data_IF_725818839761
#
_entry.id   IF_725818839761
#
_cell.length_a   1.000
_cell.length_b   1.000
_cell.length_c   1.000
_cell.angle_alpha   90.00
_cell.angle_beta   90.00
_cell.angle_gamma   90.00
#
_symmetry.space_group_name_H-M   'P 1'
#
loop_
_entity.id
_entity.type
_entity.pdbx_description
1 polymer ?
#
# COMPACT_ATOMS: atom_id res chain seq x y z
N UNK A 1 31.85 -8.30 19.09
CA UNK A 1 32.05 -7.42 19.19
C UNK A 1 31.49 -6.84 17.83
N UNK A 2 30.31 -6.33 17.52
CA UNK A 2 30.01 -4.50 18.41
C UNK A 2 28.49 -4.43 18.94
N UNK A 3 28.33 -4.72 19.96
CA UNK A 3 27.58 -3.98 20.56
C UNK A 3 27.11 -2.68 20.32
N UNK A 4 25.48 -1.91 20.36
CA UNK A 4 25.45 -0.43 20.55
C UNK A 4 24.13 -0.50 19.83
N UNK A 5 22.60 0.14 19.65
CA UNK A 5 22.77 0.64 21.58
C UNK A 5 21.53 1.18 21.82
N UNK A 6 20.77 1.41 22.54
CA UNK A 6 19.43 1.89 22.36
C UNK A 6 19.33 3.44 22.60
N UNK A 7 18.92 4.16 21.41
CA UNK A 7 19.17 6.14 21.31
C UNK A 7 18.02 6.57 21.25
N UNK A 8 18.01 7.16 23.02
CA UNK A 8 16.70 8.10 22.84
C UNK A 8 16.33 9.09 22.02
N UNK A 9 15.05 9.06 21.62
CA UNK A 9 14.33 10.17 20.99
C UNK A 9 14.58 11.32 21.99
N UNK A 10 15.61 12.26 21.99
CA UNK A 10 15.08 13.42 22.73
C UNK A 10 16.03 14.80 21.43
N UNK A 11 14.84 15.83 21.07
CA UNK A 11 15.78 16.52 20.29
C UNK A 11 15.12 16.86 18.70
N UNK A 12 14.52 17.96 18.55
CA UNK A 12 14.35 18.95 16.70
C UNK A 12 14.57 18.34 15.76
N UNK A 13 15.59 16.98 15.82
CA UNK A 13 15.83 16.78 14.82
C UNK A 13 14.92 15.14 14.34
N UNK A 14 13.96 15.16 15.00
CA UNK A 14 13.06 13.97 15.04
C UNK A 14 11.98 14.43 13.32
N UNK A 15 11.67 15.63 13.20
CA UNK A 15 10.91 15.89 12.40
C UNK A 15 11.31 16.01 11.32
N UNK A 16 12.78 16.31 11.34
CA UNK A 16 13.51 16.17 9.61
C UNK A 16 13.53 14.16 9.08
N UNK A 17 13.55 13.78 9.70
CA UNK A 17 13.84 12.10 9.65
C UNK A 17 12.71 11.66 8.82
N UNK A 18 11.48 11.91 9.49
CA UNK A 18 10.13 11.44 8.80
C UNK A 18 9.95 12.02 7.28
N UNK A 19 10.75 13.20 6.95
CA UNK A 19 10.00 14.04 6.06
C UNK A 19 11.06 13.30 4.61
N UNK A 20 12.58 13.26 5.14
CA UNK A 20 13.28 12.52 4.03
C UNK A 20 12.92 11.33 3.72
N UNK A 21 12.24 10.26 4.29
CA UNK A 21 11.95 8.78 3.86
C UNK A 21 10.56 9.46 2.40
N UNK A 22 9.73 10.05 2.54
CA UNK A 22 8.47 10.38 1.45
C UNK A 22 9.14 10.86 0.49
N UNK A 23 9.74 12.08 0.29
CA UNK A 23 10.95 12.83 -0.51
C UNK A 23 11.60 11.60 -1.21
N UNK A 24 12.43 10.69 -0.65
CA UNK A 24 13.28 9.86 -1.46
C UNK A 24 12.28 8.72 -2.32
N UNK A 25 11.10 8.41 -1.71
CA UNK A 25 10.48 7.42 -2.77
C UNK A 25 9.87 8.13 -3.70
N UNK A 26 9.20 9.27 -3.98
CA UNK A 26 8.91 10.34 -4.81
C UNK A 26 9.75 10.79 -5.94
N UNK A 27 10.87 10.95 -5.57
CA UNK A 27 12.42 11.50 -6.42
C UNK A 27 12.92 9.96 -7.32
N UNK A 28 12.74 8.51 -6.57
CA UNK A 28 13.05 7.79 -7.45
C UNK A 28 11.82 7.24 -8.17
N UNK A 29 10.89 7.56 -8.12
CA UNK A 29 9.65 7.21 -8.77
C UNK A 29 9.96 8.18 -10.45
N UNK A 30 10.73 9.47 -10.19
CA UNK A 30 10.62 10.23 -11.19
C UNK A 30 11.50 9.94 -12.15
N UNK A 31 12.52 9.17 -11.62
CA UNK A 31 13.93 9.06 -12.42
C UNK A 31 13.38 7.57 -12.99
N UNK A 32 12.20 6.62 -13.14
CA UNK A 32 11.86 5.49 -13.43
C UNK A 32 11.06 5.68 -14.99
N UNK A 33 11.42 4.61 -15.85
CA UNK A 33 10.70 4.35 -17.57
C UNK A 33 9.32 5.00 -17.18
N UNK A 34 8.51 4.28 -16.15
CA UNK A 34 7.36 4.40 -15.82
C UNK A 34 6.78 4.98 -14.65
N UNK A 35 6.81 6.28 -14.50
CA UNK A 35 7.10 6.92 -13.15
C UNK A 35 5.93 6.82 -12.29
N UNK A 36 4.47 7.08 -13.26
CA UNK A 36 3.06 6.71 -12.86
C UNK A 36 3.08 5.07 -12.06
N UNK A 37 3.54 4.24 -13.18
CA UNK A 37 3.13 3.12 -12.79
C UNK A 37 4.13 2.52 -11.08
N UNK A 38 5.16 3.43 -11.42
CA UNK A 38 6.40 3.37 -9.82
C UNK A 38 5.59 3.77 -8.61
N UNK A 39 4.59 4.96 -8.89
CA UNK A 39 4.43 5.50 -7.57
C UNK A 39 2.86 4.63 -7.54
N UNK A 40 2.03 4.01 -8.00
CA UNK A 40 0.96 2.77 -7.83
C UNK A 40 1.66 1.69 -6.96
N UNK A 41 2.69 1.00 -7.67
CA UNK A 41 3.41 -0.06 -7.20
C UNK A 41 3.95 0.45 -5.56
N UNK A 42 4.23 1.25 -5.40
CA UNK A 42 5.15 1.63 -3.85
C UNK A 42 3.42 1.85 -3.54
N UNK A 43 2.79 2.49 -3.44
CA UNK A 43 1.42 2.52 -2.78
C UNK A 43 0.94 0.62 -2.26
N UNK A 44 1.18 0.09 -3.26
CA UNK A 44 1.15 -1.40 -2.62
C UNK A 44 2.11 -1.68 -1.51
N UNK A 45 3.34 -1.65 -2.28
CA UNK A 45 4.69 -1.72 -0.99
C UNK A 45 4.35 -1.20 0.55
N UNK A 46 3.65 -0.09 0.55
CA UNK A 46 3.26 0.67 2.16
C UNK A 46 2.35 -0.51 2.25
N UNK A 47 1.49 -1.03 1.64
CA UNK A 47 0.73 -1.96 2.04
C UNK A 47 0.99 -3.23 2.30
N UNK A 48 2.35 -3.79 1.86
CA UNK A 48 2.77 -5.58 2.10
C UNK A 48 3.62 -5.27 1.96
N UNK A 49 5.10 -4.57 3.29
CA UNK A 49 6.01 -4.42 3.37
C UNK A 49 6.09 -5.62 4.94
N UNK A 50 5.19 -5.53 5.01
CA UNK A 50 5.44 -6.34 6.84
C UNK A 50 5.37 -7.80 5.97
N UNK A 51 5.26 -8.28 5.19
CA UNK A 51 4.85 -9.44 4.52
C UNK A 51 6.10 -10.40 3.68
N UNK A 52 6.45 -11.67 4.41
CA UNK A 52 7.08 -12.43 3.40
C UNK A 52 7.12 -12.63 1.93
N UNK A 53 8.22 -12.81 0.94
CA UNK A 53 8.30 -12.41 0.03
C UNK A 53 6.67 -13.29 -1.03
N UNK A 54 6.70 -14.69 -0.35
CA UNK A 54 5.45 -15.84 -0.68
C UNK A 54 4.10 -15.40 -0.44
N UNK A 55 4.19 -14.16 -0.01
CA UNK A 55 2.79 -13.37 0.47
C UNK A 55 2.82 -12.08 -0.01
N UNK A 56 3.83 -11.43 -0.47
CA UNK A 56 3.89 -9.99 -0.58
C UNK A 56 3.45 -9.89 -2.24
N UNK A 57 3.52 -10.99 -3.28
CA UNK A 57 3.03 -10.94 -4.60
C UNK A 57 1.82 -11.04 -4.25
N UNK A 58 1.16 -11.50 -3.55
CA UNK A 58 -0.73 -12.07 -3.24
C UNK A 58 -0.72 -10.17 -3.04
N UNK A 59 -0.24 -9.84 -2.25
CA UNK A 59 -0.68 -8.71 -1.37
C UNK A 59 -1.21 -7.60 -2.10
N UNK A 60 0.74 -7.37 -2.86
CA UNK A 60 0.69 -6.23 -4.11
C UNK A 60 -0.43 -6.41 -5.29
N UNK A 61 -0.67 -7.75 -5.43
CA UNK A 61 -1.82 -7.55 -6.76
C UNK A 61 -2.92 -7.06 -6.52
N UNK A 62 -3.45 -6.97 -4.81
CA UNK A 62 -4.79 -6.45 -4.35
C UNK A 62 -4.67 -5.16 -4.13
N UNK A 63 -3.26 -4.89 -3.74
CA UNK A 63 -3.91 -3.35 -3.07
C UNK A 63 -2.63 -2.35 -4.28
N UNK A 64 -2.10 -2.69 -5.19
CA UNK A 64 -1.52 -1.86 -6.29
C UNK A 64 -2.75 -1.77 -7.04
N UNK A 65 -3.01 -0.38 -7.12
CA UNK A 65 -3.90 -0.08 -7.98
C UNK A 65 -3.56 -0.31 -9.89
N UNK A 66 -4.01 -0.55 -11.19
CA UNK A 66 -4.18 -0.33 -12.13
C UNK A 66 -3.75 1.18 -12.35
N UNK A 67 -3.30 1.24 -13.74
CA UNK A 67 -2.97 2.75 -14.63
C UNK A 67 -4.10 3.82 -14.22
N UNK A 68 -5.01 3.04 -14.79
CA UNK A 68 -6.50 2.82 -15.34
C UNK A 68 -7.46 2.69 -15.11
N UNK A 69 -8.70 3.62 -13.93
CA UNK A 69 -9.90 2.21 -13.32
C UNK A 69 -10.77 2.10 -14.67
N UNK A 70 -10.62 2.97 -15.32
CA UNK A 70 -11.72 3.41 -16.41
C UNK A 70 -12.19 1.61 -17.62
N UNK A 71 -10.92 0.61 -17.64
CA UNK A 71 -10.48 -0.56 -18.35
C UNK A 71 -11.00 -1.26 -17.40
N UNK A 72 -11.36 -1.41 -16.05
CA UNK A 72 -11.19 -2.19 -15.17
C UNK A 72 -12.86 -2.78 -15.06
N UNK A 73 -13.15 -4.24 -14.63
CA UNK A 73 -14.38 -4.82 -14.59
C UNK A 73 -15.33 -4.08 -13.67
N UNK A 74 -14.33 -3.73 -11.95
CA UNK A 74 -14.84 -2.97 -11.40
C UNK A 74 -14.68 -1.91 -11.31
N UNK A 75 -14.86 -0.66 -12.09
CA UNK A 75 -14.11 1.12 -11.82
C UNK A 75 -14.44 1.16 -10.78
N UNK A 76 -15.28 1.35 -10.09
CA UNK A 76 -16.22 1.50 -8.81
C UNK A 76 -15.22 1.21 -7.77
N UNK A 77 -14.56 -0.06 -7.39
CA UNK A 77 -14.32 -0.27 -6.50
C UNK A 77 -12.29 0.29 -6.62
N UNK A 78 -11.89 -0.03 -7.95
CA UNK A 78 -10.29 0.50 -8.39
C UNK A 78 -10.34 2.25 -7.82
N UNK A 79 -11.48 3.31 -8.43
CA UNK A 79 -11.64 4.60 -7.82
C UNK A 79 -11.45 4.51 -6.32
N UNK A 80 -12.42 3.61 -5.31
CA UNK A 80 -12.24 3.38 -4.02
C UNK A 80 -10.70 2.71 -4.01
N UNK A 81 -10.13 2.11 -4.08
CA UNK A 81 -9.06 1.83 -3.74
C UNK A 81 -7.70 2.91 -3.70
N UNK A 82 -8.25 3.79 -4.89
CA UNK A 82 -6.86 4.89 -5.38
C UNK A 82 -7.70 5.79 -3.67
N UNK A 83 -8.66 5.78 -3.74
CA UNK A 83 -9.14 7.07 -2.63
C UNK A 83 -8.89 6.61 -1.45
N UNK A 84 -8.86 5.32 -1.12
CA UNK A 84 -8.51 5.00 0.46
C UNK A 84 -7.11 4.42 0.47
N UNK A 85 -6.44 4.85 -0.63
CA UNK A 85 -4.65 4.83 -0.34
C UNK A 85 -4.33 6.30 -0.16
N UNK A 86 -4.80 7.27 -0.58
CA UNK A 86 -4.94 8.71 0.01
C UNK A 86 -5.32 8.50 1.30
N UNK A 87 -6.39 8.47 1.85
CA UNK A 87 -6.61 8.61 2.93
C UNK A 87 -5.88 7.86 3.80
N UNK A 88 -5.75 6.54 3.65
CA UNK A 88 -4.33 5.85 4.72
C UNK A 88 -3.19 6.11 4.43
N UNK A 89 -3.08 7.56 3.86
CA UNK A 89 -1.76 7.75 4.02
C UNK A 89 -1.15 7.49 5.23
N UNK A 90 0.33 7.72 5.45
CA UNK A 90 1.05 7.71 7.13
C UNK A 90 1.34 6.09 7.83
N UNK A 91 0.11 5.28 7.39
CA UNK A 91 0.00 4.05 7.50
C UNK A 91 0.94 2.71 6.74
N UNK A 92 1.56 1.67 7.41
CA UNK A 92 2.30 0.93 6.69
C UNK A 92 1.56 -0.57 7.05
N UNK A 93 2.16 -1.25 6.60
CA UNK A 93 1.59 -3.17 6.57
C UNK A 93 0.28 -3.22 7.03
N UNK A 94 0.18 -4.02 7.65
CA UNK A 94 -1.25 -4.90 8.22
C UNK A 94 -2.25 -3.66 8.68
N UNK A 95 -2.11 -2.39 9.19
CA UNK A 95 -2.59 -1.00 10.16
C UNK A 95 -3.16 -0.65 8.92
N UNK A 96 -2.28 0.03 7.56
CA UNK A 96 -2.84 0.29 6.26
C UNK A 96 -3.82 -0.80 5.68
N UNK A 97 -3.36 -1.69 5.52
CA UNK A 97 -4.60 -2.91 4.84
C UNK A 97 -6.02 -2.86 5.85
N UNK A 98 -5.67 -2.39 6.57
CA UNK A 98 -7.07 -2.85 7.43
C UNK A 98 -7.91 -1.20 7.45
N UNK A 99 -7.16 0.06 7.70
CA UNK A 99 -7.33 0.88 7.18
C UNK A 99 -8.28 1.54 5.53
N UNK A 100 -7.66 0.64 4.45
CA UNK A 100 -8.18 0.70 3.00
C UNK A 100 -9.15 -0.32 3.17
N UNK A 101 -9.23 -1.67 3.33
CA UNK A 101 -10.39 -2.29 3.77
C UNK A 101 -11.73 -1.87 4.02
N UNK A 102 -11.53 -1.94 5.27
CA UNK A 102 -12.78 -0.46 5.87
C UNK A 102 -13.61 0.26 4.51
N UNK A 103 -12.89 0.79 3.92
CA UNK A 103 -13.21 2.05 3.03
C UNK A 103 -13.35 1.69 1.18
N UNK A 104 -13.01 -0.01 1.62
CA UNK A 104 -13.81 -0.41 -0.03
C UNK A 104 -14.86 -0.60 0.02
N UNK A 105 -16.04 -0.66 -0.92
CA UNK A 105 -17.02 -0.98 -1.12
C UNK A 105 -16.85 -2.33 -1.32
N UNK A 106 -17.86 -3.44 -1.02
CA UNK A 106 -18.02 -4.50 -1.30
C UNK A 106 -17.65 -4.89 -2.87
N UNK A 107 -17.04 -5.73 -3.04
CA UNK A 107 -16.83 -5.92 -4.69
C UNK A 107 -17.95 -6.19 -5.72
N UNK A 108 -17.97 -5.84 -6.62
CA UNK A 108 -19.33 -6.60 -7.52
C UNK A 108 -19.20 -7.61 -7.87
N UNK A 109 -19.13 -8.69 -7.44
CA UNK A 109 -18.81 -10.14 -7.45
C UNK A 109 -20.47 -10.52 -8.45
N UNK A 110 -20.20 -11.17 -9.92
CA UNK A 110 -21.18 -11.52 -10.29
C UNK A 110 -21.57 -12.87 -9.00
N UNK A 111 -23.23 -12.66 -9.36
CA UNK A 111 -24.06 -13.60 -8.41
C UNK A 111 -23.81 -14.91 -8.70
N UNK A 112 -23.04 -15.40 -9.02
CA UNK A 112 -22.29 -16.78 -9.95
C UNK A 112 -21.65 -17.55 -8.43
N UNK A 113 -22.61 -17.78 -7.35
CA UNK A 113 -21.74 -19.29 -6.53
C UNK A 113 -20.41 -19.28 -5.66
N UNK A 114 -19.91 -18.28 -6.20
CA UNK A 114 -18.35 -17.87 -5.61
C UNK A 114 -18.72 -16.72 -4.63
N UNK A 115 -17.94 -16.75 -3.39
CA UNK A 115 -17.49 -15.63 -2.35
C UNK A 115 -16.21 -14.65 -3.23
N UNK A 116 -17.49 -13.14 -3.20
CA UNK A 116 -15.92 -12.40 -3.62
C UNK A 116 -14.67 -12.74 -2.99
N UNK A 117 -13.68 -12.62 -3.76
CA UNK A 117 -12.45 -12.99 -3.06
C UNK A 117 -12.22 -11.61 -2.09
N UNK A 118 -12.60 -11.45 -0.98
CA UNK A 118 -11.95 -10.85 -0.07
C UNK A 118 -10.24 -11.03 0.05
N UNK A 119 -9.68 -9.68 0.22
CA UNK A 119 -8.48 -10.22 0.65
C UNK A 119 -8.01 -11.37 1.68
N UNK A 120 -7.22 -12.01 1.08
CA UNK A 120 -6.70 -13.16 1.84
C UNK A 120 -6.90 -12.98 3.27
N UNK A 121 -7.28 -13.83 4.09
CA UNK A 121 -7.00 -13.39 5.45
C UNK A 121 -5.04 -13.98 5.98
N UNK A 122 -4.39 -12.65 5.22
CA UNK A 122 -3.01 -12.63 5.96
C UNK A 122 -2.90 -12.56 7.17
N UNK A 123 -3.52 -13.83 8.06
CA UNK A 123 -3.11 -14.28 8.91
C UNK A 123 -0.94 -14.11 9.51
N UNK A 124 -1.16 -13.67 10.59
CA UNK A 124 0.43 -13.05 10.78
C UNK A 124 1.19 -14.39 10.86
#
# INVERSE_FOLDING_TARGET
>A
MSGWGRRVCAGVGLLLFCLQARAAADEDCGRAVAPQRCLLHQQGLRSCLDLAESRRRACLSYYTPPLSCQRQRDAKRCEALLAAQASCEGMTGASRRQCIDERLPAGDCPRSAQPCPKPLPLAD
#
